data_IF_891208870921
#
_entry.id   IF_891208870921
#
_cell.length_a   1.000
_cell.length_b   1.000
_cell.length_c   1.000
_cell.angle_alpha   90.00
_cell.angle_beta   90.00
_cell.angle_gamma   90.00
#
_symmetry.space_group_name_H-M   'P 1'
#
loop_
_entity.id
_entity.type
_entity.pdbx_description
1 polymer ?
#
# COMPACT_ATOMS: atom_id res chain seq x y z
N UNK A 1 -24.73 16.66 -2.51
CA UNK A 1 -23.78 15.70 -1.83
C UNK A 1 -23.09 15.15 -2.89
N UNK A 2 -21.43 14.84 -2.67
CA UNK A 2 -20.44 14.67 -3.74
C UNK A 2 -19.97 13.23 -2.37
N UNK A 3 -20.14 11.94 -3.14
CA UNK A 3 -18.86 10.87 -2.45
C UNK A 3 -17.90 11.16 -3.06
N UNK A 4 -17.26 10.57 -2.24
CA UNK A 4 -15.78 10.90 -3.01
C UNK A 4 -14.64 9.14 -2.12
N UNK A 5 -13.99 8.86 -3.29
CA UNK A 5 -13.13 7.73 -2.72
C UNK A 5 -12.16 7.47 -3.39
N UNK A 6 -11.25 6.62 -3.11
CA UNK A 6 -10.01 6.32 -3.78
C UNK A 6 -9.15 5.05 -3.51
N UNK A 7 -8.15 4.96 -4.06
CA UNK A 7 -7.38 3.68 -3.27
C UNK A 7 -7.90 2.13 -3.05
N UNK A 8 -8.94 1.43 -4.13
CA UNK A 8 -9.60 0.38 -3.55
C UNK A 8 -8.66 -0.51 -4.06
N UNK A 9 -7.61 -0.50 -4.47
CA UNK A 9 -7.11 -1.52 -4.94
C UNK A 9 -7.37 -2.76 -5.29
N UNK A 10 -8.14 -3.08 -6.13
CA UNK A 10 -9.07 -4.32 -6.60
C UNK A 10 -8.65 -5.42 -7.17
N UNK A 11 -8.09 -6.12 -6.63
CA UNK A 11 -7.18 -7.47 -7.00
C UNK A 11 -6.11 -7.73 -6.91
N UNK A 12 -5.88 -7.34 -5.12
CA UNK A 12 -4.78 -7.63 -4.24
C UNK A 12 -4.71 -8.68 -4.52
N UNK A 13 -3.15 -9.21 -4.03
CA UNK A 13 -2.91 -10.53 -3.83
C UNK A 13 -2.23 -10.94 -2.92
N UNK A 14 -2.04 -9.93 -1.60
CA UNK A 14 -1.55 -9.88 -0.26
C UNK A 14 -2.09 -10.72 0.78
N UNK A 15 -1.53 -11.50 1.71
CA UNK A 15 -2.08 -12.39 2.55
C UNK A 15 -3.20 -13.20 1.98
N UNK A 16 -2.65 -13.98 1.11
CA UNK A 16 -3.45 -15.21 -0.17
C UNK A 16 -3.60 -16.33 1.01
N UNK A 17 -5.18 -16.31 0.85
CA UNK A 17 -5.71 -17.67 1.21
C UNK A 17 -7.22 -18.09 0.51
N UNK A 18 -7.47 -19.11 -0.26
CA UNK A 18 -8.22 -19.60 -0.47
C UNK A 18 -9.38 -19.70 0.39
N UNK A 19 -10.77 -19.41 0.19
CA UNK A 19 -11.60 -19.39 0.54
C UNK A 19 -12.44 -20.97 0.47
N UNK A 20 -12.80 -22.09 0.89
CA UNK A 20 -12.70 -23.28 0.32
C UNK A 20 -14.52 -23.22 -0.13
N UNK A 21 -15.23 -22.05 0.00
CA UNK A 21 -16.59 -22.38 -0.67
C UNK A 21 -16.76 -21.34 -1.95
N UNK A 22 -15.84 -20.31 -1.98
CA UNK A 22 -16.11 -19.23 -3.06
C UNK A 22 -14.66 -19.50 -4.57
N UNK A 23 -13.86 -20.46 -3.95
CA UNK A 23 -12.40 -20.69 -4.40
C UNK A 23 -11.65 -19.53 -5.13
N UNK A 24 -12.06 -18.21 -3.91
CA UNK A 24 -10.97 -17.31 -4.14
C UNK A 24 -10.99 -16.90 -2.63
N UNK A 25 -9.61 -15.86 -3.37
CA UNK A 25 -8.61 -15.24 -2.33
C UNK A 25 -9.43 -14.53 -1.56
N UNK A 26 -9.73 -14.69 0.08
CA UNK A 26 -10.47 -13.82 1.02
C UNK A 26 -10.14 -12.46 1.14
N UNK A 27 -8.62 -12.23 0.73
CA UNK A 27 -8.27 -10.95 0.72
C UNK A 27 -9.02 -9.94 0.04
N UNK A 28 -8.82 -10.82 -1.29
CA UNK A 28 -9.50 -10.22 -2.70
C UNK A 28 -10.88 -9.86 -2.19
N UNK A 29 -11.48 -10.92 -1.62
CA UNK A 29 -13.28 -10.46 -1.52
C UNK A 29 -13.29 -9.41 -0.07
N UNK A 30 -12.57 -9.19 0.95
CA UNK A 30 -12.54 -8.16 1.81
C UNK A 30 -12.37 -6.45 0.81
N UNK A 31 -11.44 -6.55 0.17
CA UNK A 31 -11.30 -5.28 -0.82
C UNK A 31 -12.77 -5.02 -1.85
N UNK A 32 -13.07 -6.27 -2.04
CA UNK A 32 -14.37 -6.25 -2.93
C UNK A 32 -15.71 -5.93 -2.06
N UNK A 33 -15.70 -6.27 -0.97
CA UNK A 33 -16.68 -5.62 0.10
C UNK A 33 -16.82 -4.45 0.63
N UNK A 34 -15.17 -4.46 0.94
CA UNK A 34 -15.79 -2.32 1.24
C UNK A 34 -16.26 -1.72 0.20
N UNK A 35 -15.36 -2.19 -1.27
CA UNK A 35 -15.93 -1.18 -2.06
C UNK A 35 -17.61 -1.26 -2.58
N UNK A 36 -17.81 -2.40 -2.52
CA UNK A 36 -19.39 -2.63 -2.65
C UNK A 36 -19.93 -2.02 -1.42
N UNK A 37 -19.74 -1.63 0.06
CA UNK A 37 -20.23 -0.71 0.77
C UNK A 37 -20.24 0.48 0.21
N UNK A 38 -19.09 1.09 -0.49
CA UNK A 38 -19.36 2.34 -0.89
C UNK A 38 -20.52 2.53 -1.94
N UNK A 39 -20.35 1.81 -2.96
CA UNK A 39 -21.50 1.49 -4.04
C UNK A 39 -22.68 1.44 -3.67
N UNK A 40 -22.93 0.33 -2.23
CA UNK A 40 -24.54 0.59 -1.56
C UNK A 40 -24.66 2.20 -0.88
N UNK A 41 -23.72 2.59 -0.45
CA UNK A 41 -24.07 4.41 0.50
C UNK A 41 -24.30 4.96 -1.20
N UNK A 42 -23.74 4.96 -2.35
CA UNK A 42 -24.21 5.47 -3.43
C UNK A 42 -25.62 5.49 -3.94
N UNK A 43 -25.70 3.99 -3.67
CA UNK A 43 -27.13 3.47 -4.41
C UNK A 43 -28.13 4.23 -4.03
N UNK A 44 -28.26 3.98 -2.60
CA UNK A 44 -29.10 4.45 -1.08
C UNK A 44 -29.25 5.69 -1.09
N UNK A 45 -27.94 6.79 -0.84
CA UNK A 45 -28.49 7.91 -1.32
C UNK A 45 -28.29 9.01 -1.84
N UNK A 46 -27.87 8.38 -3.41
CA UNK A 46 -27.84 9.20 -4.17
C UNK A 46 -27.34 10.48 -4.53
N UNK A 47 -26.06 10.47 -4.71
CA UNK A 47 -25.67 11.72 -4.38
C UNK A 47 -25.78 12.83 -6.28
N UNK A 48 -24.90 13.72 -6.00
CA UNK A 48 -25.44 14.71 -7.65
C UNK A 48 -23.59 13.85 -7.97
N UNK A 49 -22.47 13.58 -7.20
CA UNK A 49 -21.15 13.21 -8.05
C UNK A 49 -20.73 12.02 -7.15
N UNK A 50 -20.50 11.33 -8.07
CA UNK A 50 -19.56 10.03 -6.99
C UNK A 50 -17.94 10.28 -7.99
N UNK A 51 -16.79 10.19 -6.84
CA UNK A 51 -15.65 10.61 -7.55
C UNK A 51 -14.94 9.38 -7.35
N UNK A 52 -13.98 8.76 -7.96
CA UNK A 52 -13.08 7.76 -7.79
C UNK A 52 -11.62 8.67 -8.03
N UNK A 53 -10.68 8.62 -6.76
CA UNK A 53 -9.49 9.66 -7.52
C UNK A 53 -8.33 8.74 -7.84
N UNK A 54 -8.30 8.01 -8.43
CA UNK A 54 -7.72 6.49 -9.02
C UNK A 54 -6.97 5.50 -7.92
N UNK A 55 -6.55 4.33 -8.35
CA UNK A 55 -6.27 3.47 -7.92
C UNK A 55 -7.06 2.39 -7.61
N UNK A 56 -8.34 2.47 -8.27
CA UNK A 56 -9.44 1.45 -8.09
C UNK A 56 -9.08 -0.19 -8.48
N UNK A 57 -8.06 -0.07 -9.13
CA UNK A 57 -7.42 -1.45 -9.63
C UNK A 57 -5.81 -1.67 -8.76
N UNK A 58 -5.26 -2.63 -8.25
CA UNK A 58 -3.92 -2.77 -7.44
C UNK A 58 -3.05 -3.29 -8.67
N UNK A 59 -3.33 -3.02 -9.83
CA UNK A 59 -2.09 -3.33 -11.49
C UNK A 59 -3.14 -3.27 -12.92
N UNK A 60 -2.07 -2.79 -13.49
CA UNK A 60 -2.88 -2.42 -14.93
C UNK A 60 -3.45 -3.89 -15.56
N UNK A 61 -2.85 -5.16 -14.98
CA UNK A 61 -3.63 -6.20 -15.69
C UNK A 61 -4.70 -6.60 -14.74
N UNK A 62 -5.57 -6.75 -14.10
CA UNK A 62 -6.66 -6.84 -13.09
C UNK A 62 -7.22 -8.25 -14.25
N UNK A 63 -7.73 -9.60 -13.05
CA UNK A 63 -7.91 -10.71 -13.08
C UNK A 63 -9.81 -10.23 -14.62
N UNK A 64 -9.99 -11.05 -14.97
CA UNK A 64 -11.50 -11.10 -15.61
C UNK A 64 -12.72 -10.97 -14.60
N UNK A 65 -12.04 -11.75 -13.56
CA UNK A 65 -13.11 -11.65 -12.36
C UNK A 65 -13.49 -10.34 -11.55
N UNK A 66 -12.52 -9.51 -11.47
CA UNK A 66 -12.40 -8.49 -10.78
C UNK A 66 -12.78 -7.41 -11.95
N UNK A 67 -12.14 -7.23 -13.11
CA UNK A 67 -12.91 -6.61 -14.17
C UNK A 67 -14.62 -6.60 -14.14
N UNK A 68 -15.20 -7.80 -13.83
CA UNK A 68 -16.48 -8.08 -14.29
C UNK A 68 -17.39 -7.77 -12.87
N UNK A 69 -16.48 -7.84 -11.98
CA UNK A 69 -17.39 -7.25 -10.37
C UNK A 69 -16.81 -5.68 -10.79
N UNK A 70 -16.05 -5.11 -10.79
CA UNK A 70 -16.42 -3.61 -11.12
C UNK A 70 -17.51 -3.19 -12.54
N UNK A 71 -17.47 -3.59 -13.45
CA UNK A 71 -18.29 -3.63 -14.32
C UNK A 71 -19.64 -3.77 -13.85
N UNK A 72 -19.95 -4.74 -12.83
CA UNK A 72 -21.42 -5.11 -12.44
C UNK A 72 -21.43 -3.59 -10.95
N UNK A 73 -20.55 -3.44 -10.20
CA UNK A 73 -21.13 -2.20 -9.11
C UNK A 73 -21.21 -0.99 -10.19
N UNK A 74 -20.00 -0.77 -10.85
CA UNK A 74 -20.26 0.99 -11.37
C UNK A 74 -22.16 0.73 -12.54
N UNK A 75 -22.41 -0.40 -12.75
CA UNK A 75 -24.20 -0.14 -13.50
C UNK A 75 -25.01 -0.34 -12.57
N UNK A 76 -24.85 -0.55 -11.50
CA UNK A 76 -26.17 -0.37 -10.10
C UNK A 76 -25.95 0.93 -10.20
N UNK A 77 -24.79 1.88 -9.96
CA UNK A 77 -24.26 3.61 -9.96
C UNK A 77 -25.29 4.27 -11.20
N UNK A 78 -25.21 3.55 -12.45
CA UNK A 78 -25.53 3.84 -13.64
C UNK A 78 -26.85 4.06 -13.65
N UNK A 79 -27.50 2.99 -13.15
CA UNK A 79 -29.14 2.62 -13.48
C UNK A 79 -29.63 3.64 -12.79
N UNK A 80 -29.10 4.10 -11.60
CA UNK A 80 -29.90 5.11 -10.49
C UNK A 80 -29.27 6.17 -11.31
N UNK A 81 -28.80 6.66 -12.40
CA UNK A 81 -28.13 8.13 -13.29
C UNK A 81 -27.25 8.75 -12.22
N UNK A 82 -26.41 8.63 -11.60
CA UNK A 82 -25.78 9.31 -10.51
C UNK A 82 -24.27 9.53 -11.23
N UNK A 83 -23.78 10.71 -11.88
CA UNK A 83 -22.35 11.20 -12.09
C UNK A 83 -21.55 10.78 -11.41
N UNK A 84 -21.03 10.13 -11.97
CA UNK A 84 -19.46 9.48 -11.69
C UNK A 84 -18.39 9.73 -12.41
N UNK A 85 -17.17 10.22 -12.49
CA UNK A 85 -15.94 10.59 -12.29
C UNK A 85 -14.99 9.80 -12.04
N UNK A 86 -14.24 8.72 -13.04
CA UNK A 86 -13.05 8.31 -12.15
C UNK A 86 -11.76 8.56 -13.07
N UNK A 87 -10.85 8.88 -12.70
CA UNK A 87 -9.24 8.63 -12.68
C UNK A 87 -8.53 7.94 -12.71
N UNK A 88 -7.46 7.28 -12.90
CA UNK A 88 -6.30 6.61 -12.93
C UNK A 88 -5.87 6.83 -12.21
N UNK A 89 -5.39 6.16 -11.27
CA UNK A 89 -3.78 6.29 -10.55
C UNK A 89 -2.92 5.25 -10.96
N UNK A 90 -1.91 5.55 -10.48
CA UNK A 90 -0.08 4.53 -10.97
C UNK A 90 -0.49 3.28 -11.25
N UNK A 91 -0.91 2.57 -10.09
CA UNK A 91 -1.61 1.21 -10.45
C UNK A 91 -1.97 0.63 -11.42
N UNK A 92 -3.06 1.70 -12.11
CA UNK A 92 -3.91 1.44 -13.55
C UNK A 92 -3.11 1.61 -14.58
N UNK A 93 -2.48 2.72 -14.40
CA UNK A 93 -1.07 3.69 -15.12
C UNK A 93 -0.43 2.86 -16.33
N UNK A 94 -0.75 2.17 -17.67
CA UNK A 94 0.52 1.65 -17.91
C UNK A 94 1.48 2.46 -18.39
N UNK A 95 3.11 1.73 -17.93
CA UNK A 95 4.03 2.53 -17.87
C UNK A 95 4.71 1.69 -19.47
N UNK A 96 4.19 1.02 -20.33
CA UNK A 96 4.42 0.08 -21.60
C UNK A 96 3.25 0.86 -23.15
N UNK A 97 3.72 0.88 -24.14
CA UNK A 97 3.46 1.10 -25.07
C UNK A 97 2.53 -0.14 -25.59
N UNK A 98 1.30 0.12 -26.04
CA UNK A 98 0.17 -1.13 -26.27
C UNK A 98 -0.19 -1.52 -25.34
N UNK A 99 -0.11 -1.55 -24.02
CA UNK A 99 -1.15 -1.86 -23.15
C UNK A 99 -1.90 -0.57 -22.68
N UNK A 100 -3.18 -1.28 -22.83
CA UNK A 100 -4.71 -0.51 -22.43
C UNK A 100 -4.69 -0.18 -20.89
N UNK A 101 -5.24 1.18 -20.68
CA UNK A 101 -5.81 1.40 -19.19
C UNK A 101 -7.14 0.73 -18.96
N UNK A 102 -7.13 -0.19 -18.03
CA UNK A 102 -8.21 -1.13 -17.78
C UNK A 102 -9.86 -0.13 -17.68
N UNK A 103 -9.18 0.72 -17.21
CA UNK A 103 -10.54 1.82 -16.86
C UNK A 103 -11.17 2.18 -18.04
N UNK A 104 -10.56 1.60 -19.15
CA UNK A 104 -11.16 2.05 -20.76
C UNK A 104 -12.32 1.25 -20.83
N UNK A 105 -12.41 0.03 -20.25
CA UNK A 105 -14.04 -0.88 -20.89
C UNK A 105 -15.04 -0.57 -20.09
N UNK A 106 -15.30 0.93 -19.16
CA UNK A 106 -16.13 1.17 -18.71
C UNK A 106 -16.81 2.49 -19.22
N UNK A 107 -15.90 3.33 -19.91
CA UNK A 107 -15.93 4.54 -20.86
C UNK A 107 -17.35 4.36 -21.75
N UNK A 108 -18.28 3.48 -22.18
CA UNK A 108 -19.28 2.93 -22.58
C UNK A 108 -20.65 2.69 -21.82
N UNK A 109 -20.42 3.37 -20.32
CA UNK A 109 -21.21 3.09 -19.07
C UNK A 109 -22.01 4.66 -19.33
N UNK A 110 -23.26 4.41 -19.54
CA UNK A 110 -23.70 5.82 -19.21
C UNK A 110 -23.55 6.20 -17.95
N UNK A 111 -23.46 7.52 -17.42
CA UNK A 111 -23.27 8.51 -16.33
C UNK A 111 -21.79 8.28 -15.54
N UNK A 112 -21.19 6.99 -16.08
CA UNK A 112 -19.62 6.94 -15.80
C UNK A 112 -18.79 7.80 -16.95
N UNK A 113 -18.12 8.47 -16.15
CA UNK A 113 -17.29 9.29 -17.32
C UNK A 113 -15.88 8.80 -16.81
N UNK A 114 -14.98 8.38 -17.32
CA UNK A 114 -13.20 7.92 -17.29
C UNK A 114 -12.24 8.93 -17.83
N UNK A 115 -11.82 9.34 -17.06
CA UNK A 115 -10.72 10.47 -17.37
C UNK A 115 -9.35 9.79 -17.90
N UNK A 116 -9.14 9.29 -18.69
CA UNK A 116 -7.91 8.71 -19.59
C UNK A 116 -6.83 9.76 -19.61
N UNK A 117 -7.04 10.89 -19.44
CA UNK A 117 -6.30 12.14 -19.96
C UNK A 117 -6.78 13.26 -18.74
N UNK A 118 -5.89 14.45 -18.98
CA UNK A 118 -6.48 15.41 -18.43
C UNK A 118 -7.52 16.03 -18.69
N UNK A 119 -8.66 16.32 -18.37
CA UNK A 119 -9.95 16.80 -18.34
C UNK A 119 -10.62 17.69 -17.50
N UNK A 120 -11.73 19.06 -18.39
CA UNK A 120 -12.89 19.67 -17.73
C UNK A 120 -14.35 19.41 -18.36
N UNK A 121 -15.07 18.84 -16.94
CA UNK A 121 -16.33 18.83 -17.09
C UNK A 121 -17.18 19.56 -16.69
N UNK A 122 -18.55 19.78 -17.20
CA UNK A 122 -19.77 20.53 -16.26
C UNK A 122 -20.67 19.42 -16.14
N UNK A 123 -20.85 19.36 -15.13
CA UNK A 123 -22.87 19.30 -14.45
C UNK A 123 -23.39 20.05 -13.54
N UNK A 124 -24.46 20.62 -13.83
CA UNK A 124 -24.97 21.27 -12.84
C UNK A 124 -24.08 22.30 -12.36
N UNK A 125 -24.45 23.06 -11.38
CA UNK A 125 -23.34 23.79 -10.71
C UNK A 125 -22.20 23.28 -10.88
N UNK A 126 -21.66 22.23 -10.78
CA UNK A 126 -20.07 21.89 -10.58
C UNK A 126 -19.16 21.97 -11.86
N UNK A 127 -18.09 22.09 -11.43
CA UNK A 127 -16.85 22.01 -12.75
C UNK A 127 -15.84 21.09 -12.14
N UNK A 128 -15.58 20.01 -12.86
CA UNK A 128 -14.74 18.71 -12.37
C UNK A 128 -13.39 18.74 -13.88
N UNK A 129 -12.43 19.12 -12.77
CA UNK A 129 -11.25 18.97 -13.40
C UNK A 129 -10.56 18.07 -13.44
N UNK A 130 -9.80 17.02 -13.91
CA UNK A 130 -9.36 15.64 -13.48
C UNK A 130 -8.25 15.88 -14.08
N UNK A 131 -6.68 15.17 -13.34
CA UNK A 131 -5.73 14.73 -14.32
C UNK A 131 -5.24 13.54 -13.72
N UNK A 132 -5.28 12.52 -14.40
CA UNK A 132 -4.96 11.56 -14.43
C UNK A 132 -3.53 10.96 -13.52
N UNK A 133 -3.20 10.18 -12.87
CA UNK A 133 -1.47 9.99 -12.50
C UNK A 133 -0.98 10.27 -13.52
N UNK A 134 0.40 10.97 -13.90
CA UNK A 134 1.53 11.31 -14.46
C UNK A 134 2.37 12.07 -13.38
N UNK A 135 3.62 12.21 -14.38
CA UNK A 135 5.02 12.65 -13.92
C UNK A 135 4.75 13.67 -13.02
N UNK A 136 4.41 14.32 -14.26
CA UNK A 136 4.28 16.00 -13.83
C UNK A 136 3.00 16.73 -13.97
N UNK A 137 1.96 16.30 -13.00
CA UNK A 137 0.80 16.81 -12.85
C UNK A 137 0.18 18.34 -12.49
N UNK A 138 1.28 19.21 -12.27
CA UNK A 138 1.22 20.47 -12.14
C UNK A 138 0.71 20.95 -13.57
N UNK A 139 1.74 20.42 -14.79
CA UNK A 139 1.36 20.83 -16.12
C UNK A 139 0.26 21.25 -16.75
N UNK A 140 -0.80 20.34 -16.19
CA UNK A 140 -1.92 19.78 -16.56
C UNK A 140 -2.99 20.99 -15.41
N UNK A 141 -2.96 21.24 -14.23
CA UNK A 141 -3.62 21.68 -13.56
C UNK A 141 -4.49 23.54 -13.77
N UNK A 142 -5.34 23.54 -14.33
CA UNK A 142 -5.87 24.64 -14.93
C UNK A 142 -6.52 25.74 -13.85
N UNK A 143 -6.84 26.85 -14.25
CA UNK A 143 -7.75 27.78 -13.47
C UNK A 143 -9.03 27.47 -13.52
N UNK A 144 -9.69 27.59 -11.83
CA UNK A 144 -10.85 27.24 -12.15
C UNK A 144 -12.13 27.98 -12.65
N UNK A 145 -13.24 27.70 -13.21
CA UNK A 145 -13.99 28.56 -13.73
C UNK A 145 -15.02 29.67 -12.78
N UNK A 146 -15.38 30.45 -13.37
CA UNK A 146 -16.01 31.64 -12.54
C UNK A 146 -17.76 30.58 -12.41
N UNK A 147 -18.75 30.96 -11.27
CA UNK A 147 -20.11 30.71 -11.59
C UNK A 147 -19.85 29.47 -11.10
N UNK A 148 -19.10 28.46 -11.18
CA UNK A 148 -19.44 26.94 -10.40
C UNK A 148 -18.52 26.83 -9.17
N UNK A 149 -18.97 25.42 -8.57
CA UNK A 149 -18.19 24.61 -7.60
C UNK A 149 -17.17 24.29 -8.18
N UNK A 150 -16.20 24.75 -7.94
CA UNK A 150 -15.15 23.83 -8.80
C UNK A 150 -13.97 22.71 -8.33
N UNK A 151 -14.17 21.54 -8.84
CA UNK A 151 -13.82 19.93 -8.23
C UNK A 151 -12.48 19.88 -9.05
N UNK A 152 -11.41 19.62 -7.98
CA UNK A 152 -10.01 19.21 -8.73
C UNK A 152 -10.03 18.06 -8.07
N UNK A 153 -9.78 16.68 -9.28
CA UNK A 153 -9.70 15.33 -9.12
C UNK A 153 -8.18 15.18 -9.32
N UNK A 154 -7.56 14.92 -8.50
CA UNK A 154 -5.50 14.46 -8.55
C UNK A 154 -5.44 12.79 -8.11
N UNK A 155 -4.58 12.20 -8.81
CA UNK A 155 -3.72 11.26 -7.91
C UNK A 155 -2.49 11.25 -7.86
N UNK A 156 -2.22 11.93 -6.43
CA UNK A 156 -0.72 12.28 -6.53
C UNK A 156 -0.20 12.65 -4.53
N UNK A 157 0.72 12.94 -4.58
CA UNK A 157 0.91 13.44 -3.23
C UNK A 157 1.16 14.99 -2.98
N UNK A 158 0.27 15.48 -1.95
CA UNK A 158 1.00 16.78 -1.85
C UNK A 158 1.66 16.71 -0.52
N UNK A 159 2.29 18.11 -0.39
CA UNK A 159 3.63 18.58 0.46
C UNK A 159 2.95 19.00 1.54
N UNK A 160 3.06 17.90 2.71
CA UNK A 160 2.34 18.14 4.42
C UNK A 160 1.75 16.85 4.37
N UNK A 161 1.22 15.90 3.22
CA UNK A 161 0.54 15.10 3.47
C UNK A 161 1.29 13.86 4.85
N UNK A 162 0.24 13.09 5.25
CA UNK A 162 1.11 12.25 6.45
C UNK A 162 0.77 10.63 5.40
N UNK A 163 1.91 9.93 5.89
CA UNK A 163 1.99 8.69 5.12
C UNK A 163 1.20 7.69 6.26
N UNK A 164 0.58 6.48 5.83
CA UNK A 164 -0.07 5.58 6.92
C UNK A 164 2.18 4.87 7.69
N UNK A 165 2.16 5.06 8.62
CA UNK A 165 3.32 4.53 8.96
C UNK A 165 4.54 4.96 7.98
N UNK A 166 6.33 4.97 9.20
CA UNK A 166 7.08 5.45 8.18
C UNK A 166 7.35 4.71 6.96
N UNK A 167 6.84 5.21 6.14
CA UNK A 167 7.59 4.24 4.56
C UNK A 167 7.71 5.73 4.25
N UNK A 168 8.79 5.19 4.04
CA UNK A 168 10.08 6.38 2.83
C UNK A 168 9.03 6.51 1.51
N UNK A 169 8.65 7.84 1.17
CA UNK A 169 8.47 8.30 0.19
C UNK A 169 9.79 7.40 -0.85
N UNK A 170 9.32 6.97 -1.84
CA UNK A 170 10.62 6.44 -2.61
C UNK A 170 10.22 8.06 -3.04
N UNK A 171 11.95 8.28 -3.36
CA UNK A 171 12.57 9.28 -3.47
C UNK A 171 12.00 10.11 -5.02
N UNK A 172 11.24 8.69 -6.21
CA UNK A 172 10.88 9.34 -7.70
C UNK A 172 9.40 9.45 -8.07
N UNK A 173 8.83 9.82 -6.32
CA UNK A 173 7.04 10.64 -6.64
C UNK A 173 7.48 11.91 -6.46
N UNK A 174 6.90 12.08 -7.74
CA UNK A 174 6.29 14.18 -7.43
C UNK A 174 5.56 14.44 -6.42
N UNK A 175 6.05 15.05 -5.71
CA UNK A 175 5.12 15.56 -3.96
C UNK A 175 4.82 17.40 -5.07
N UNK A 176 3.74 17.74 -4.97
CA UNK A 176 3.08 18.90 -5.18
C UNK A 176 2.84 19.84 -4.09
N UNK A 177 3.48 21.30 -4.35
CA UNK A 177 3.13 22.57 -3.19
C UNK A 177 1.67 22.94 -3.24
N UNK A 178 1.30 22.81 -1.70
CA UNK A 178 -0.29 23.22 -2.01
C UNK A 178 -0.55 24.72 -2.64
N UNK A 179 0.31 25.53 -2.93
CA UNK A 179 0.68 26.83 -3.21
C UNK A 179 0.55 26.60 -4.71
N UNK A 180 1.32 25.88 -5.05
CA UNK A 180 0.83 25.78 -6.87
C UNK A 180 -0.37 25.26 -7.42
N UNK A 181 -1.32 24.69 -6.84
CA UNK A 181 -2.74 24.94 -6.54
C UNK A 181 -3.42 25.86 -6.44
N UNK A 182 -4.16 26.12 -7.65
CA UNK A 182 -5.04 27.05 -7.64
C UNK A 182 -6.54 27.24 -6.93
N UNK A 183 -7.10 28.09 -6.21
CA UNK A 183 -7.97 27.79 -5.31
C UNK A 183 -9.58 27.11 -6.06
N UNK A 184 -9.35 26.21 -5.71
CA UNK A 184 -10.86 25.25 -6.21
C UNK A 184 -11.51 25.14 -4.91
N UNK A 185 -12.62 24.77 -4.77
CA UNK A 185 -13.48 24.56 -3.80
C UNK A 185 -13.32 23.35 -2.93
N UNK A 186 -12.74 22.29 -3.40
CA UNK A 186 -12.05 21.18 -3.37
C UNK A 186 -11.24 20.98 -4.01
N UNK A 187 -10.45 19.96 -3.61
CA UNK A 187 -9.15 19.07 -4.39
C UNK A 187 -9.37 17.69 -3.55
N UNK A 188 -9.84 16.61 -4.39
CA UNK A 188 -10.23 15.41 -4.19
C UNK A 188 -8.45 14.56 -4.61
N UNK A 189 -8.19 13.83 -3.70
CA UNK A 189 -7.00 12.88 -3.53
C UNK A 189 -6.71 11.63 -3.80
N UNK A 190 -6.42 11.01 -3.83
CA UNK A 190 -5.20 9.46 -4.18
C UNK A 190 -4.44 9.27 -4.29
N UNK A 191 -4.31 8.10 -3.56
CA UNK A 191 -2.83 7.89 -3.75
C UNK A 191 -1.64 7.68 -2.18
N UNK A 192 -2.47 8.51 -1.11
CA UNK A 192 -2.28 8.17 0.05
C UNK A 192 -3.39 7.63 1.00
N UNK A 193 -2.89 6.11 1.55
CA UNK A 193 -4.18 5.25 2.03
C UNK A 193 -4.55 6.00 3.21
N UNK A 194 -4.05 6.67 3.76
CA UNK A 194 -4.79 7.30 4.85
C UNK A 194 -5.58 8.46 5.01
N UNK A 195 -6.88 8.49 5.81
CA UNK A 195 -7.94 9.80 5.83
C UNK A 195 -7.00 10.57 6.47
N UNK A 196 -7.07 12.00 4.95
CA UNK A 196 -6.65 13.18 5.90
C UNK A 196 -7.28 14.59 5.52
N UNK A 197 -7.54 15.68 6.02
CA UNK A 197 -7.42 16.99 4.57
C UNK A 197 -6.95 18.08 5.34
N UNK A 198 -6.24 18.60 4.48
CA UNK A 198 -4.86 19.33 4.65
C UNK A 198 -5.66 20.58 3.76
N UNK A 199 -5.41 22.03 4.61
CA UNK A 199 -5.97 23.76 3.92
C UNK A 199 -7.39 23.32 3.83
N UNK A 200 -7.80 22.52 4.68
CA UNK A 200 -9.74 22.75 4.55
C UNK A 200 -10.32 21.70 3.63
N UNK A 201 -9.23 22.31 2.68
CA UNK A 201 -9.97 21.46 0.87
C UNK A 201 -9.13 20.72 0.40
N UNK A 202 -7.93 19.72 0.52
CA UNK A 202 -7.35 18.71 0.10
C UNK A 202 -7.40 17.77 0.62
N UNK A 203 -8.83 16.70 0.18
CA UNK A 203 -9.19 15.66 0.90
C UNK A 203 -8.62 14.48 0.27
N UNK A 204 -7.65 13.23 0.82
CA UNK A 204 -7.80 12.15 0.87
C UNK A 204 -8.72 11.35 1.48
N UNK A 205 -9.36 10.70 1.26
CA UNK A 205 -10.52 9.49 1.55
C UNK A 205 -9.06 8.37 2.27
N UNK A 206 -8.41 7.91 1.88
CA UNK A 206 -7.51 6.96 1.90
C UNK A 206 -8.28 5.81 1.59
N UNK A 207 -6.84 4.65 1.62
CA UNK A 207 -7.91 3.26 0.91
C UNK A 207 -9.12 2.38 1.77
N UNK A 208 -9.90 1.96 1.16
CA UNK A 208 -11.35 1.09 2.10
C UNK A 208 -11.15 0.11 2.78
N UNK A 209 -9.79 -0.47 2.63
CA UNK A 209 -9.73 -1.51 3.24
C UNK A 209 -7.55 -1.50 3.70
N UNK A 210 -7.47 -2.38 4.73
CA UNK A 210 -6.05 -2.29 5.13
C UNK A 210 -5.11 -3.09 4.00
N UNK A 211 -4.47 -2.27 3.36
CA UNK A 211 -3.36 -2.74 2.35
C UNK A 211 -2.23 -3.78 3.33
N UNK A 212 -1.36 -3.20 4.57
CA UNK A 212 -0.23 -3.52 5.12
C UNK A 212 -0.35 -3.87 6.51
N UNK A 213 0.65 -4.05 7.03
CA UNK A 213 0.83 -3.90 8.58
C UNK A 213 1.07 -2.43 8.80
N UNK A 214 1.28 -1.64 7.74
CA UNK A 214 1.63 -0.03 7.80
C UNK A 214 0.65 0.85 8.09
N UNK A 215 -0.63 0.12 7.73
CA UNK A 215 -2.19 0.55 8.16
C UNK A 215 -2.75 -0.10 9.26
N UNK A 216 -2.20 -0.68 10.17
CA UNK A 216 -2.83 -1.40 11.09
C UNK A 216 -3.52 -0.06 12.01
N UNK A 217 -3.22 0.82 12.17
CA UNK A 217 -3.92 2.06 12.47
C UNK A 217 -4.67 2.80 12.30
N UNK A 218 -5.00 2.72 10.89
CA UNK A 218 -5.50 3.68 10.02
C UNK A 218 -7.20 3.35 10.16
N UNK A 219 -7.94 4.24 10.07
CA UNK A 219 -9.09 4.23 9.70
C UNK A 219 -9.73 4.03 8.26
N UNK A 220 -10.29 3.33 7.68
CA UNK A 220 -10.37 2.90 6.32
C UNK A 220 -11.72 3.26 6.28
N UNK A 221 -12.31 3.78 5.13
CA UNK A 221 -13.09 4.64 4.31
C UNK A 221 -13.14 5.44 2.94
N UNK A 222 -14.35 6.17 3.09
CA UNK A 222 -14.93 7.31 2.33
C UNK A 222 -15.05 8.24 2.47
N UNK A 223 -15.03 9.48 1.77
CA UNK A 223 -15.35 10.70 2.31
C UNK A 223 -16.78 11.58 1.16
N UNK A 224 -17.65 11.98 2.23
CA UNK A 224 -18.80 12.69 1.78
C UNK A 224 -18.67 13.78 2.05
N UNK A 225 -19.08 14.61 1.16
CA UNK A 225 -18.71 16.16 1.06
C UNK A 225 -20.11 16.81 0.81
N UNK A 226 -20.95 17.12 1.60
CA UNK A 226 -22.25 18.22 1.81
C UNK A 226 -21.70 19.56 1.66
N UNK A 227 -22.21 19.91 3.55
CA UNK A 227 -22.03 21.29 4.24
C UNK A 227 -20.87 21.11 4.71
N UNK A 228 -20.37 19.74 4.88
CA UNK A 228 -19.36 19.45 6.09
C UNK A 228 -18.38 18.30 5.07
N UNK A 229 -17.18 18.20 5.78
CA UNK A 229 -16.66 16.51 4.96
C UNK A 229 -16.72 15.94 6.40
N UNK A 230 -17.49 14.97 6.16
CA UNK A 230 -17.82 13.92 6.79
C UNK A 230 -16.63 12.41 6.32
N UNK A 231 -16.06 12.02 7.51
CA UNK A 231 -15.29 9.99 6.92
C UNK A 231 -16.64 9.20 7.47
N UNK A 232 -16.60 8.51 6.56
CA UNK A 232 -17.41 6.83 6.49
C UNK A 232 -17.04 5.86 6.62
N UNK A 233 -16.63 5.01 7.75
CA UNK A 233 -15.74 4.01 8.11
C UNK A 233 -16.53 2.98 7.23
N UNK A 234 -15.01 1.89 6.76
CA UNK A 234 -15.90 0.62 6.27
C UNK A 234 -15.37 -0.34 7.24
N UNK A 235 -15.89 -1.51 6.50
CA UNK A 235 -15.76 -2.54 7.63
C UNK A 235 -14.25 -3.42 7.14
N UNK A 236 -13.18 -3.36 8.07
CA UNK A 236 -12.01 -3.61 7.59
C UNK A 236 -11.90 -5.32 8.57
N UNK A 237 -10.95 -6.15 7.87
CA UNK A 237 -10.55 -7.12 8.42
C UNK A 237 -9.43 -7.06 9.38
N UNK A 238 -9.43 -7.19 10.99
CA UNK A 238 -8.93 -7.09 12.01
C UNK A 238 -6.90 -7.35 11.43
N UNK A 239 -6.32 -6.66 11.70
CA UNK A 239 -4.93 -6.89 11.60
C UNK A 239 -4.28 -7.04 12.99
N UNK A 240 -3.30 -7.62 13.52
CA UNK A 240 -2.80 -7.73 15.24
C UNK A 240 -0.99 -7.83 14.76
N UNK A 241 -0.55 -6.89 15.27
CA UNK A 241 0.95 -6.98 15.26
C UNK A 241 1.46 -7.01 16.88
N UNK A 242 2.06 -8.24 16.94
CA UNK A 242 2.80 -8.37 18.28
C UNK A 242 4.03 -8.27 18.16
N UNK A 243 4.41 -7.21 18.85
CA UNK A 243 6.04 -6.62 18.89
C UNK A 243 6.35 -7.52 20.48
N UNK A 244 7.68 -8.63 20.59
CA UNK A 244 8.02 -9.55 21.15
C UNK A 244 9.12 -8.81 21.03
N UNK A 245 10.01 -8.33 22.54
CA UNK A 245 11.35 -7.98 22.70
C UNK A 245 12.46 -9.27 23.53
N UNK A 246 13.01 -9.85 22.76
CA UNK A 246 14.08 -11.03 23.19
C UNK A 246 14.86 -10.76 24.27
N UNK A 247 14.89 -9.34 24.43
CA UNK A 247 16.27 -8.62 25.47
C UNK A 247 15.84 -9.52 26.87
N UNK A 248 16.80 -10.33 27.39
CA UNK A 248 16.73 -10.82 28.92
C UNK A 248 16.55 -12.16 28.97
N UNK A 249 15.57 -12.57 27.49
CA UNK A 249 14.65 -13.51 27.85
C UNK A 249 15.59 -14.91 27.14
N UNK A 250 14.94 -15.87 27.76
CA UNK A 250 15.32 -17.31 27.24
C UNK A 250 14.51 -17.45 25.80
N UNK A 251 15.19 -18.30 24.58
CA UNK A 251 14.31 -19.01 24.02
C UNK A 251 12.81 -19.79 24.33
N UNK A 252 12.98 -19.90 25.48
CA UNK A 252 11.66 -20.80 25.93
C UNK A 252 10.82 -19.58 26.60
N UNK A 253 11.01 -18.81 27.39
CA UNK A 253 10.12 -17.31 27.74
C UNK A 253 9.64 -16.84 26.19
N UNK A 254 10.35 -16.59 25.51
CA UNK A 254 9.99 -15.99 24.29
C UNK A 254 8.69 -16.80 23.43
N UNK A 255 8.54 -18.10 23.57
CA UNK A 255 8.11 -19.09 23.05
C UNK A 255 6.57 -19.07 23.75
N UNK A 256 6.51 -18.99 24.95
CA UNK A 256 5.58 -18.98 26.26
C UNK A 256 5.19 -17.20 25.67
N UNK A 257 5.68 -16.67 25.76
CA UNK A 257 4.65 -15.20 25.53
C UNK A 257 4.04 -15.32 24.46
N UNK A 258 5.47 -15.38 22.61
CA UNK A 258 4.47 -15.83 21.80
C UNK A 258 2.94 -16.82 21.88
N UNK A 259 3.13 -17.72 22.25
CA UNK A 259 1.30 -18.64 22.22
C UNK A 259 0.72 -18.16 23.39
N UNK A 260 0.72 -17.32 24.59
CA UNK A 260 -0.18 -16.36 25.48
C UNK A 260 -0.72 -15.43 24.00
N UNK A 261 0.32 -14.38 23.60
CA UNK A 261 -0.23 -13.22 22.68
C UNK A 261 -0.90 -14.36 21.42
N UNK A 262 -0.70 -15.29 21.79
CA UNK A 262 -1.48 -15.80 19.91
C UNK A 262 -2.99 -16.17 20.42
N UNK A 263 -3.21 -16.05 21.24
CA UNK A 263 -5.41 -16.32 21.95
C UNK A 263 -5.82 -15.02 20.79
N UNK A 264 -7.07 -16.21 21.27
CA UNK A 264 -8.35 -14.46 19.82
C UNK A 264 -7.89 -13.93 18.95
N UNK A 265 -6.75 -14.89 18.36
CA UNK A 265 -6.62 -14.77 16.55
C UNK A 265 -7.52 -14.83 15.41
N UNK A 266 -8.74 -15.95 15.31
CA UNK A 266 -9.37 -16.19 14.96
C UNK A 266 -9.71 -15.40 13.47
N UNK A 267 -9.32 -15.85 12.26
CA UNK A 267 -9.87 -15.34 10.98
C UNK A 267 -9.16 -13.55 11.13
N UNK A 268 -7.94 -13.05 11.75
CA UNK A 268 -7.15 -12.53 11.51
C UNK A 268 -5.76 -12.59 10.75
N UNK A 269 -5.21 -11.84 10.27
CA UNK A 269 -3.91 -11.13 10.02
C UNK A 269 -3.14 -11.11 11.09
N UNK A 270 -2.24 -11.54 11.53
CA UNK A 270 -1.52 -11.67 12.76
C UNK A 270 0.02 -11.96 12.78
N UNK A 271 0.93 -10.75 12.67
CA UNK A 271 2.06 -10.78 12.94
C UNK A 271 2.60 -11.06 14.49
N UNK A 272 3.50 -11.87 14.30
CA UNK A 272 4.76 -11.42 15.36
C UNK A 272 6.36 -11.36 14.91
N UNK A 273 6.78 -10.53 15.44
CA UNK A 273 7.60 -9.59 15.24
C UNK A 273 9.03 -10.27 16.42
N UNK A 274 10.10 -10.79 16.39
CA UNK A 274 10.71 -11.35 17.92
C UNK A 274 11.87 -10.04 17.53
N UNK A 275 12.27 -9.08 18.38
CA UNK A 275 13.43 -8.33 18.35
C UNK A 275 14.33 -8.20 19.27
N UNK A 276 15.47 -7.69 19.27
CA UNK A 276 16.40 -7.22 20.03
C UNK A 276 17.69 -8.18 20.51
N UNK A 277 18.21 -8.41 20.79
CA UNK A 277 18.93 -9.36 21.37
C UNK A 277 19.31 -10.72 22.04
N UNK A 278 19.72 -11.61 22.02
CA UNK A 278 19.33 -13.24 22.51
C UNK A 278 20.97 -13.69 22.82
N UNK A 279 20.95 -14.16 24.14
CA UNK A 279 21.80 -14.95 24.60
C UNK A 279 22.85 -15.77 23.30
N UNK A 280 23.84 -15.94 23.42
CA UNK A 280 24.18 -17.13 22.63
C UNK A 280 23.67 -18.40 22.84
N UNK A 281 22.88 -19.07 21.91
CA UNK A 281 23.11 -20.47 21.50
C UNK A 281 21.08 -20.40 21.90
N UNK A 282 20.57 -19.15 22.46
CA UNK A 282 19.05 -19.46 23.01
C UNK A 282 18.38 -19.43 21.83
N UNK A 283 18.59 -19.07 20.68
CA UNK A 283 18.00 -18.86 19.69
C UNK A 283 17.60 -19.95 19.11
N UNK A 284 18.13 -20.86 19.12
CA UNK A 284 17.83 -22.42 18.75
C UNK A 284 16.49 -23.29 19.89
N UNK A 285 16.25 -22.53 20.72
CA UNK A 285 15.71 -22.66 21.92
C UNK A 285 14.24 -22.09 22.01
N UNK A 286 13.75 -21.34 21.14
CA UNK A 286 12.60 -20.82 20.16
C UNK A 286 11.79 -21.75 19.06
N UNK A 287 11.06 -22.56 20.38
CA UNK A 287 9.85 -22.50 19.06
C UNK A 287 9.05 -22.90 18.60
N UNK A 288 9.68 -21.76 17.07
CA UNK A 288 9.11 -21.78 16.17
C UNK A 288 7.58 -22.51 15.10
N UNK A 289 7.61 -23.93 15.42
CA UNK A 289 6.62 -24.64 15.26
C UNK A 289 5.47 -24.68 15.97
N UNK A 290 5.64 -24.38 17.00
CA UNK A 290 4.88 -24.77 18.15
C UNK A 290 4.22 -23.06 18.02
N UNK A 291 4.66 -21.71 18.05
CA UNK A 291 3.70 -20.79 17.67
C UNK A 291 3.67 -20.68 16.18
N UNK A 292 3.61 -21.71 15.51
CA UNK A 292 3.21 -21.39 14.03
C UNK A 292 1.42 -22.65 14.06
N UNK A 293 1.80 -23.14 15.18
CA UNK A 293 0.90 -23.95 14.73
C UNK A 293 -0.69 -23.65 15.91
N UNK A 294 0.72 -23.26 16.93
CA UNK A 294 -0.87 -22.28 17.48
C UNK A 294 -1.58 -21.24 16.84
N UNK A 295 -0.93 -20.54 15.42
CA UNK A 295 -1.31 -19.58 14.97
C UNK A 295 -2.46 -20.28 13.57
N UNK A 296 -2.75 -21.35 13.58
CA UNK A 296 -3.53 -22.14 12.78
C UNK A 296 -5.01 -21.69 12.56
N UNK A 297 -4.94 -20.67 13.60
CA UNK A 297 -6.84 -20.11 13.49
C UNK A 297 -6.40 -18.75 13.05
N UNK A 298 -5.05 -18.16 12.69
CA UNK A 298 -5.55 -16.90 12.14
C UNK A 298 -5.96 -16.94 10.19
N UNK A 299 -6.40 -16.22 10.04
CA UNK A 299 -6.20 -16.18 8.58
C UNK A 299 -5.06 -16.33 7.43
N UNK A 300 -4.44 -15.33 8.52
CA UNK A 300 -3.08 -15.12 7.82
C UNK A 300 -2.06 -14.87 9.10
N UNK A 301 -0.79 -15.86 9.07
CA UNK A 301 0.58 -15.54 10.05
C UNK A 301 1.49 -15.23 9.58
N UNK A 302 2.10 -14.24 9.78
CA UNK A 302 3.63 -13.98 9.64
C UNK A 302 4.75 -14.11 10.82
N UNK A 303 5.51 -14.91 11.11
CA UNK A 303 6.44 -15.01 12.15
C UNK A 303 7.80 -14.36 11.30
N UNK A 304 7.99 -13.17 11.78
CA UNK A 304 9.37 -12.57 11.40
C UNK A 304 10.20 -12.55 12.46
N UNK A 305 11.85 -12.76 12.67
CA UNK A 305 12.78 -13.03 13.24
C UNK A 305 14.05 -11.99 13.12
N UNK A 306 13.85 -11.03 14.14
CA UNK A 306 15.06 -9.91 13.53
C UNK A 306 15.99 -9.72 14.66
N UNK A 307 16.06 -10.38 15.70
CA UNK A 307 16.78 -10.88 16.17
C UNK A 307 18.38 -10.93 16.17
N UNK A 308 19.19 -10.31 16.79
CA UNK A 308 20.43 -10.22 17.30
C UNK A 308 20.95 -11.19 17.88
N UNK A 309 21.93 -12.44 17.35
CA UNK A 309 22.70 -12.99 18.21
C UNK A 309 23.88 -12.79 18.66
N UNK A 310 24.05 -13.03 20.19
CA UNK A 310 25.21 -12.05 21.09
C UNK A 310 26.50 -13.47 20.22
N UNK A 311 27.36 -12.85 19.58
CA UNK A 311 28.58 -13.79 19.33
C UNK A 311 29.28 -13.82 20.45
N UNK A 312 29.31 -15.14 20.75
CA UNK A 312 30.06 -15.69 21.90
C UNK A 312 32.13 -15.81 21.34
N UNK A 313 32.08 -14.24 21.46
CA UNK A 313 33.56 -14.21 21.29
C UNK A 313 34.45 -15.25 22.33
N UNK A 314 34.60 -16.49 21.47
CA UNK A 314 35.48 -18.23 22.37
C UNK A 314 36.84 -17.10 22.36
N UNK A 315 36.92 -16.38 23.27
CA UNK A 315 38.92 -15.84 23.47
C UNK A 315 39.71 -17.06 23.49
N UNK A 316 39.41 -18.13 22.59
CA UNK A 316 40.34 -19.35 22.24
C UNK A 316 41.64 -18.00 21.04
N UNK A 317 42.00 -17.71 21.33
CA UNK A 317 43.22 -17.11 20.59
C UNK A 317 43.33 -17.69 19.37
N UNK A 318 42.86 -18.06 18.91
CA UNK A 318 43.26 -18.48 17.25
C UNK A 318 43.37 -16.79 16.37
N UNK A 319 45.45 -16.47 16.78
CA UNK A 319 45.47 -15.50 15.92
C UNK A 319 45.10 -15.85 14.66
N UNK A 320 44.15 -15.74 13.98
CA UNK A 320 43.62 -15.51 12.50
C UNK A 320 44.08 -14.38 12.27
N UNK A 321 45.50 -14.32 11.68
CA UNK A 321 46.12 -13.21 10.79
C UNK A 321 45.11 -13.43 9.68
N UNK A 322 44.21 -12.67 10.00
CA UNK A 322 43.49 -12.09 8.44
C UNK A 322 44.24 -11.29 7.63
N UNK A 323 44.72 -11.97 6.56
CA UNK A 323 45.73 -11.60 5.59
C UNK A 323 45.20 -11.53 4.23
N UNK A 324 44.33 -10.06 4.00
CA UNK A 324 43.95 -9.47 2.75
C UNK A 324 44.05 -10.45 1.83
N UNK A 325 45.62 -10.70 1.13
CA UNK A 325 45.76 -11.13 0.29
C UNK A 325 45.76 -12.78 0.15
N UNK A 326 45.74 -13.75 1.77
CA UNK A 326 45.17 -14.88 1.62
C UNK A 326 43.83 -15.31 1.09
N UNK A 327 42.67 -14.31 1.83
CA UNK A 327 41.22 -14.18 1.49
C UNK A 327 41.15 -13.68 -0.13
N UNK A 328 42.14 -12.70 -0.74
CA UNK A 328 41.87 -12.65 -2.27
C UNK A 328 42.23 -13.76 -3.13
N UNK A 329 43.25 -14.45 -2.51
CA UNK A 329 43.79 -15.71 -3.22
C UNK A 329 42.53 -17.03 -3.13
N UNK A 330 42.10 -17.06 -2.00
CA UNK A 330 41.05 -18.26 -2.42
C UNK A 330 40.12 -17.70 -2.91
N UNK A 331 39.58 -16.59 -2.20
CA UNK A 331 38.32 -16.31 -3.33
C UNK A 331 38.55 -16.33 -4.89
N UNK A 332 39.92 -16.10 -5.32
CA UNK A 332 40.19 -15.86 -6.84
C UNK A 332 40.32 -17.39 -7.15
N UNK A 333 40.45 -18.42 -6.29
CA UNK A 333 40.51 -20.45 -6.65
C UNK A 333 39.20 -20.57 -6.85
N UNK A 334 38.10 -20.00 -5.61
CA UNK A 334 37.40 -20.65 -5.67
C UNK A 334 35.98 -20.16 -6.97
N UNK A 335 36.37 -19.03 -7.65
CA UNK A 335 35.84 -18.26 -8.55
C UNK A 335 36.18 -18.39 -9.89
N UNK A 336 37.03 -19.30 -10.05
CA UNK A 336 37.85 -19.66 -11.11
C UNK A 336 38.72 -18.45 -11.75
N UNK A 337 39.39 -17.38 -11.22
CA UNK A 337 39.90 -16.58 -11.31
C UNK A 337 41.29 -15.87 -10.97
N UNK A 338 41.75 -17.11 -11.18
CA UNK A 338 43.36 -16.93 -10.13
C UNK A 338 44.25 -16.47 -10.53
N UNK A 339 43.90 -15.63 -12.44
CA UNK A 339 45.03 -14.54 -13.18
C UNK A 339 44.47 -13.56 -12.71
N UNK A 340 43.24 -13.02 -11.68
CA UNK A 340 43.60 -11.81 -11.77
C UNK A 340 44.33 -11.40 -9.90
N UNK A 341 44.59 -12.80 -9.93
CA UNK A 341 45.68 -12.46 -8.11
C UNK A 341 46.51 -11.04 -8.13
N UNK A 342 47.96 -10.94 -9.30
CA UNK A 342 48.83 -10.41 -9.28
C UNK A 342 48.44 -8.95 -9.23
N UNK A 343 46.64 -9.09 -9.92
CA UNK A 343 46.54 -7.13 -9.86
C UNK A 343 45.72 -6.60 -8.65
N UNK A 344 45.12 -8.14 -8.13
CA UNK A 344 44.76 -7.35 -6.82
C UNK A 344 45.37 -7.48 -5.33
N UNK A 345 46.51 -7.99 -5.68
CA UNK A 345 47.48 -8.22 -4.84
C UNK A 345 48.41 -7.18 -4.38
N UNK A 346 48.77 -6.74 -5.59
CA UNK A 346 49.15 -5.36 -6.17
C UNK A 346 48.57 -3.82 -5.57
N UNK A 347 47.15 -4.05 -5.56
CA UNK A 347 46.08 -2.92 -4.71
C UNK A 347 46.13 -2.77 -3.48
N UNK A 348 46.10 -4.12 -2.49
CA UNK A 348 46.17 -4.05 -1.68
C UNK A 348 47.26 -4.20 -1.02
N UNK A 349 48.76 -4.25 -1.08
CA UNK A 349 49.87 -3.07 -1.08
C UNK A 349 49.50 -1.98 -0.95
N UNK A 350 49.13 -1.31 -1.86
CA UNK A 350 48.94 0.31 -2.56
C UNK A 350 47.87 0.49 -0.99
N UNK A 351 46.69 -0.11 -1.00
CA UNK A 351 45.25 0.40 0.23
C UNK A 351 46.34 0.44 1.67
N UNK A 352 47.03 -1.12 1.92
CA UNK A 352 47.37 -1.15 3.27
C UNK A 352 48.89 -0.58 3.70
N UNK A 353 49.40 0.11 2.92
CA UNK A 353 50.91 1.04 3.32
C UNK A 353 51.81 -0.47 3.00
N UNK A 354 51.75 -1.47 2.89
CA UNK A 354 53.07 -2.46 2.65
C UNK A 354 54.08 -1.91 1.35
#
# INVERSE_FOLDING_TARGET
MIVHTADSHLGITRYFKIDPETGLNIRLQDFCYAFREVIDFVVENKPELFLISGDLFDKVNPTNFIRKFVQKELFRVSEISVNTFIIPGNHETPRTRGVTNPLALYMSIPHIFVGLKPFEKKIGDYKIYGVPYTENPEDHIKRPGRGYKNILMLHTTIEGSKLSSERYMSFDESTILPSKIPEYDYVVLGHIHKFQILKERFVYPGSLEKYDFSEIDDDKGFVVIDKNIEFIKTKTREMIDFNISCENKTGFEITEEALEKLEKINDKIVRVLLEGKLPAGDKKNINYQKIREKANSALYFILKDITLSEKIFDFREEKLLFSPKKELKNYLETSNQSFAYEAGDGIIDEVLGF
#
